data_IF_693505839440
#
_entry.id   IF_693505839440
#
_cell.length_a   1.000
_cell.length_b   1.000
_cell.length_c   1.000
_cell.angle_alpha   90.00
_cell.angle_beta   90.00
_cell.angle_gamma   90.00
#
_symmetry.space_group_name_H-M   'P 1'
#
loop_
_entity.id
_entity.type
_entity.pdbx_description
1 polymer ?
#
# COMPACT_ATOMS: atom_id res chain seq x y z
N UNK A 1 9.29 -7.55 21.19
CA UNK A 1 9.28 -7.07 19.98
C UNK A 1 7.90 -7.26 18.99
N UNK A 2 7.58 -6.47 18.59
CA UNK A 2 6.32 -6.68 18.02
C UNK A 2 7.11 -7.61 16.60
N UNK A 3 6.29 -8.42 15.87
CA UNK A 3 6.79 -9.18 14.58
C UNK A 3 6.77 -7.78 13.42
N UNK A 4 7.19 -6.82 12.71
CA UNK A 4 7.10 -5.98 12.40
C UNK A 4 6.10 -6.93 10.75
N UNK A 5 6.30 -7.99 10.81
CA UNK A 5 5.94 -8.37 9.45
C UNK A 5 4.38 -8.81 9.70
N UNK A 6 4.13 -9.05 11.50
CA UNK A 6 2.19 -9.04 11.47
C UNK A 6 2.01 -8.12 11.58
N UNK A 7 2.66 -6.46 11.93
CA UNK A 7 2.34 -5.03 11.67
C UNK A 7 1.94 -5.11 10.04
N UNK A 8 2.79 -5.34 9.21
CA UNK A 8 2.71 -4.79 7.97
C UNK A 8 1.36 -5.23 7.24
N UNK A 9 1.01 -6.76 7.82
CA UNK A 9 0.02 -7.19 6.97
C UNK A 9 -0.87 -6.88 7.45
N UNK A 10 -1.02 -6.65 8.85
CA UNK A 10 -2.35 -5.47 9.45
C UNK A 10 -2.91 -4.58 8.86
N UNK A 11 -1.67 -4.00 8.59
CA UNK A 11 -1.79 -2.70 7.86
C UNK A 11 -2.05 -2.72 6.86
N UNK A 12 -1.90 -3.68 5.98
CA UNK A 12 -2.42 -4.00 4.25
C UNK A 12 -3.75 -4.33 4.59
N UNK A 13 -4.50 -4.91 5.27
CA UNK A 13 -6.17 -5.25 5.86
C UNK A 13 -6.30 -4.15 6.25
N UNK A 14 -6.19 -3.28 6.99
CA UNK A 14 -6.81 -1.71 7.49
C UNK A 14 -6.97 -1.35 6.35
N UNK A 15 -5.95 -0.89 4.96
CA UNK A 15 -5.84 -0.09 3.72
C UNK A 15 -6.97 -0.48 3.37
N UNK A 16 -7.50 -1.91 3.33
CA UNK A 16 -8.24 -2.11 2.16
C UNK A 16 -9.97 -1.73 1.77
N UNK A 17 -10.54 -1.17 3.32
CA UNK A 17 -11.53 -0.15 3.17
C UNK A 17 -11.01 1.52 2.63
N UNK A 18 -10.31 1.90 2.91
CA UNK A 18 -9.63 3.48 1.88
C UNK A 18 -9.67 3.07 0.44
N UNK A 19 -9.03 1.95 0.33
CA UNK A 19 -9.19 1.27 -0.79
C UNK A 19 -9.71 1.21 -2.22
N UNK A 20 -10.92 0.88 -1.24
CA UNK A 20 -12.50 -0.09 -1.78
C UNK A 20 -13.16 1.55 -1.70
N UNK A 21 -13.34 2.54 -0.72
CA UNK A 21 -13.71 3.68 -1.20
C UNK A 21 -13.15 4.89 -2.34
N UNK A 22 -12.28 4.98 -2.38
CA UNK A 22 -11.65 5.55 -3.80
C UNK A 22 -12.20 4.93 -4.83
N UNK A 23 -11.58 3.64 -4.95
CA UNK A 23 -12.09 2.97 -6.23
C UNK A 23 -13.57 3.08 -6.29
N UNK A 24 -14.72 2.88 -5.45
CA UNK A 24 -15.90 3.29 -5.40
C UNK A 24 -15.87 5.02 -6.26
N UNK A 25 -15.16 5.66 -5.35
CA UNK A 25 -15.73 7.65 -5.76
C UNK A 25 -15.35 7.73 -7.32
N UNK A 26 -13.88 6.62 -7.55
CA UNK A 26 -13.82 6.77 -9.14
C UNK A 26 -14.30 6.20 -9.92
N UNK A 27 -15.31 5.61 -9.72
CA UNK A 27 -15.94 4.09 -10.46
C UNK A 27 -15.47 3.23 -11.13
N UNK A 28 -14.36 2.61 -10.57
CA UNK A 28 -13.05 1.76 -10.45
C UNK A 28 -13.38 0.31 -10.21
N UNK A 29 -14.75 -0.12 -9.24
CA UNK A 29 -15.05 -1.30 -8.63
C UNK A 29 -15.10 -2.31 -9.72
N UNK A 30 -15.90 -1.91 -10.65
CA UNK A 30 -16.05 -3.28 -11.57
C UNK A 30 -14.88 -4.63 -11.96
N UNK A 31 -14.07 -3.89 -12.06
CA UNK A 31 -12.59 -4.46 -12.11
C UNK A 31 -12.03 -5.58 -11.25
N UNK A 32 -12.09 -4.83 -9.81
CA UNK A 32 -12.47 -5.81 -8.03
C UNK A 32 -13.45 -5.87 -7.90
N UNK A 33 -14.25 -6.46 -8.02
CA UNK A 33 -15.40 -6.74 -7.54
C UNK A 33 -15.58 -8.30 -7.13
N UNK A 34 -14.43 -9.05 -8.41
CA UNK A 34 -13.87 -10.57 -8.88
C UNK A 34 -12.88 -10.74 -7.80
N UNK A 35 -12.02 -9.98 -7.56
CA UNK A 35 -10.67 -9.85 -7.03
C UNK A 35 -10.62 -10.89 -5.68
N UNK A 36 -10.24 -11.55 -5.28
CA UNK A 36 -9.45 -12.18 -3.93
C UNK A 36 -9.15 -11.25 -2.81
N UNK A 37 -9.32 -11.25 -1.87
CA UNK A 37 -8.24 -10.74 -0.46
C UNK A 37 -6.86 -10.19 -0.73
N UNK A 38 -6.52 -11.60 -1.12
CA UNK A 38 -5.38 -11.61 -0.99
C UNK A 38 -4.51 -10.83 -2.67
N UNK A 39 -5.26 -10.80 -3.79
CA UNK A 39 -4.75 -10.01 -4.54
C UNK A 39 -4.99 -8.51 -4.42
N UNK A 40 -6.13 -8.31 -3.55
CA UNK A 40 -6.16 -7.00 -3.12
C UNK A 40 -5.09 -6.57 -2.13
N UNK A 41 -5.14 -7.47 -1.39
CA UNK A 41 -3.65 -7.49 -0.62
C UNK A 41 -2.01 -7.14 -1.19
N UNK A 42 -2.14 -7.59 -2.31
CA UNK A 42 -0.77 -7.72 -3.24
C UNK A 42 -0.71 -6.40 -3.89
N UNK A 43 -1.93 -5.56 -4.74
CA UNK A 43 -2.02 -4.30 -4.78
C UNK A 43 -1.59 -3.68 -4.15
N UNK A 44 -1.87 -3.29 -2.95
CA UNK A 44 -1.77 -2.83 -1.92
C UNK A 44 -0.57 -2.60 -1.68
N UNK A 45 0.22 -3.72 -1.09
CA UNK A 45 1.48 -3.87 -0.83
C UNK A 45 2.44 -3.44 -2.04
N UNK A 46 2.30 -3.87 -3.42
CA UNK A 46 3.11 -2.92 -4.59
C UNK A 46 3.06 -1.14 -4.23
N UNK A 47 2.20 -0.92 -4.42
CA UNK A 47 1.89 0.71 -4.31
C UNK A 47 2.40 0.95 -2.67
N UNK A 48 2.26 0.69 -1.74
CA UNK A 48 3.16 1.11 -0.28
C UNK A 48 4.52 1.03 -0.20
N UNK A 49 4.97 -0.19 -0.73
CA UNK A 49 6.68 -0.29 -1.05
C UNK A 49 6.85 0.54 -1.83
N UNK A 50 6.65 0.75 -3.21
CA UNK A 50 7.41 1.59 -4.16
C UNK A 50 7.08 3.13 -3.50
N UNK A 51 6.35 3.33 -2.54
CA UNK A 51 6.07 5.00 -1.78
C UNK A 51 6.72 4.71 -1.27
N UNK A 52 7.34 3.86 -0.19
CA UNK A 52 8.21 4.09 0.68
C UNK A 52 9.72 3.98 0.44
N UNK A 53 9.84 2.97 -0.75
CA UNK A 53 11.38 3.01 -1.35
C UNK A 53 11.85 4.65 -2.27
N UNK A 54 10.55 5.13 -3.24
CA UNK A 54 10.68 6.89 -3.08
C UNK A 54 10.77 7.84 -1.98
N UNK A 55 10.32 7.84 -0.86
CA UNK A 55 10.16 8.36 -0.02
C UNK A 55 11.92 8.13 0.84
N UNK A 56 11.89 7.06 0.52
CA UNK A 56 13.52 6.53 1.42
C UNK A 56 14.78 7.11 0.24
N UNK A 57 14.49 6.72 -0.61
CA UNK A 57 15.56 7.61 -2.07
C UNK A 57 15.41 8.91 -1.39
N UNK A 58 14.77 9.82 -1.69
CA UNK A 58 14.52 11.19 -1.28
C UNK A 58 15.21 11.83 -0.22
N UNK A 59 14.65 10.58 0.78
CA UNK A 59 15.48 11.40 2.63
C UNK A 59 16.75 10.96 1.96
N UNK A 60 17.54 10.05 1.05
CA UNK A 60 19.13 9.91 1.42
C UNK A 60 19.54 10.94 0.44
N UNK A 61 18.64 11.59 -0.73
CA UNK A 61 19.42 12.29 -1.58
C UNK A 61 19.34 13.35 -0.45
N UNK A 62 18.63 14.10 -0.11
CA UNK A 62 18.57 15.35 0.84
C UNK A 62 19.23 15.33 2.12
N UNK A 63 19.78 14.23 2.37
CA UNK A 63 20.96 13.78 3.91
C UNK A 63 22.51 13.71 3.04
N UNK A 64 22.91 13.51 1.94
CA UNK A 64 24.25 13.87 1.50
C UNK A 64 24.11 15.64 0.77
N UNK A 65 24.96 16.37 1.62
CA UNK A 65 25.52 17.84 1.16
C UNK A 65 27.06 17.48 0.47
N UNK A 66 26.54 17.82 -0.83
CA UNK A 66 28.62 18.03 -1.56
C UNK A 66 29.49 18.37 -0.67
#
# INVERSE_FOLDING_TARGET
MIDKSKMEAQAIKDARRPFAEVLTELNLMAPFADRTPAEIDHLIEACVTGFQESMQRQSLEDEIPF
#
